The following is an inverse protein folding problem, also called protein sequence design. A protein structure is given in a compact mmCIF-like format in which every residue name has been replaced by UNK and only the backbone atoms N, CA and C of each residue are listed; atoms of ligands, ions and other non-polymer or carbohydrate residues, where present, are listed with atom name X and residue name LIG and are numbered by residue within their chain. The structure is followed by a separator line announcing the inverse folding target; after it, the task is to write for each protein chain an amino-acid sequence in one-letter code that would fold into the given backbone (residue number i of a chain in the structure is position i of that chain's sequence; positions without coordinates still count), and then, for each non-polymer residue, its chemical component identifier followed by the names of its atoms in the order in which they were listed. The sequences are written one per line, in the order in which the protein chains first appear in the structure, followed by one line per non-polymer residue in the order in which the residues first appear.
data_IF_871793004772
#
_entry.id   IF_871793004772
#
_cell.length_a   1.000
_cell.length_b   1.000
_cell.length_c   1.000
_cell.angle_alpha   90.00
_cell.angle_beta   90.00
_cell.angle_gamma   90.00
#
_symmetry.space_group_name_H-M   'P 1'
#
loop_
_entity.id
_entity.type
_entity.pdbx_description
1 polymer ?
#
# COMPACT_ATOMS: atom_id res chain seq x y z
N UNK A 1 -23.04 44.55 51.24
CA UNK A 1 -23.03 44.15 49.53
C UNK A 1 -21.49 43.70 49.54
N UNK A 2 -21.17 42.69 49.66
CA UNK A 2 -19.54 42.92 48.93
C UNK A 2 -19.74 41.47 48.57
N UNK A 3 -19.71 40.94 47.67
CA UNK A 3 -19.30 39.74 46.76
C UNK A 3 -18.04 39.49 46.60
N UNK A 4 -17.70 38.28 47.10
CA UNK A 4 -16.24 37.70 47.31
C UNK A 4 -15.91 37.29 45.64
N UNK A 5 -15.29 37.44 44.79
CA UNK A 5 -15.16 37.64 43.39
C UNK A 5 -13.61 36.25 43.16
N UNK A 6 -13.96 35.07 42.96
CA UNK A 6 -13.76 33.96 42.78
C UNK A 6 -12.69 34.24 41.41
N UNK A 7 -11.37 34.31 41.11
CA UNK A 7 -10.75 33.87 40.15
C UNK A 7 -10.59 32.90 39.60
N UNK A 8 -10.66 32.47 38.21
CA UNK A 8 -10.34 30.59 38.13
C UNK A 8 -8.72 30.79 37.75
N UNK A 9 -7.99 29.82 39.03
CA UNK A 9 -6.65 29.87 38.70
C UNK A 9 -6.15 29.37 37.48
N UNK A 10 -5.47 29.65 36.43
CA UNK A 10 -4.64 29.31 35.19
C UNK A 10 -3.57 28.64 35.43
N UNK A 11 -3.81 26.81 35.32
CA UNK A 11 -3.26 26.00 35.81
C UNK A 11 -1.98 26.22 34.26
N UNK A 12 -1.08 26.05 33.85
CA UNK A 12 -0.46 25.90 32.97
C UNK A 12 -0.18 24.60 32.54
N UNK A 13 -0.57 24.26 31.30
CA UNK A 13 -0.38 22.96 30.81
C UNK A 13 1.51 22.58 30.95
N UNK A 14 1.61 21.11 31.86
CA UNK A 14 2.42 20.69 31.17
C UNK A 14 3.64 20.88 30.02
N UNK A 15 4.42 21.16 29.57
CA UNK A 15 5.18 20.72 28.23
C UNK A 15 5.45 19.89 27.87
N UNK A 16 5.30 18.64 28.46
CA UNK A 16 5.04 17.20 27.63
C UNK A 16 4.09 16.92 27.39
N UNK A 17 2.89 17.19 27.68
CA UNK A 17 1.50 16.51 26.84
C UNK A 17 1.35 17.07 25.26
N UNK A 18 1.69 18.29 25.35
CA UNK A 18 2.18 18.45 23.75
C UNK A 18 3.05 17.80 22.92
N UNK A 19 3.88 17.54 23.66
CA UNK A 19 5.21 16.49 22.56
C UNK A 19 4.95 15.44 22.67
N UNK A 20 4.52 14.60 23.92
CA UNK A 20 3.80 13.24 23.49
C UNK A 20 2.01 13.12 22.41
N UNK A 21 1.06 14.27 22.45
CA UNK A 21 0.65 14.33 21.63
C UNK A 21 0.79 14.51 20.08
N UNK A 22 2.17 15.03 19.53
CA UNK A 22 2.29 15.70 18.63
C UNK A 22 3.28 14.15 18.01
N UNK A 23 4.05 13.18 18.72
CA UNK A 23 4.70 12.03 18.61
C UNK A 23 4.00 11.00 18.16
N UNK A 24 3.00 10.71 18.67
CA UNK A 24 1.67 9.84 18.73
C UNK A 24 1.38 9.99 17.22
N UNK A 25 0.62 11.92 17.04
CA UNK A 25 0.25 11.66 15.75
C UNK A 25 1.24 11.67 14.50
N UNK A 26 2.49 11.97 14.69
CA UNK A 26 3.47 11.66 13.79
C UNK A 26 3.97 10.07 13.22
N UNK A 27 3.35 9.10 14.49
CA UNK A 27 3.85 7.86 14.49
C UNK A 27 2.44 7.82 13.50
N UNK A 28 1.34 7.66 13.49
CA UNK A 28 0.49 7.69 13.14
C UNK A 28 0.14 8.16 11.36
N UNK A 29 1.16 8.92 11.17
CA UNK A 29 1.48 9.31 9.51
C UNK A 29 2.03 7.95 8.60
N UNK A 30 2.75 7.26 9.27
CA UNK A 30 3.70 6.53 8.79
C UNK A 30 3.08 5.01 8.58
N UNK A 31 2.02 4.67 8.68
CA UNK A 31 1.36 3.29 8.08
C UNK A 31 1.19 3.30 6.87
N UNK A 32 2.32 3.42 5.88
CA UNK A 32 1.97 3.36 4.79
C UNK A 32 2.04 1.85 4.47
N UNK A 33 1.34 1.38 3.19
CA UNK A 33 1.18 -0.19 3.04
C UNK A 33 2.79 -0.52 2.30
N UNK A 34 2.93 -1.81 3.31
CA UNK A 34 4.58 -1.81 2.87
C UNK A 34 5.11 -2.43 1.70
N UNK A 35 5.62 -1.25 1.29
CA UNK A 35 6.14 -1.60 -0.37
C UNK A 35 7.60 -2.78 0.10
N UNK A 36 7.88 -3.99 -0.15
CA UNK A 36 8.72 -4.42 0.01
C UNK A 36 10.03 -4.90 -1.07
N UNK A 37 11.25 -5.09 -1.04
CA UNK A 37 12.10 -5.45 -1.73
C UNK A 37 12.15 -6.99 -1.19
N UNK A 38 12.20 -7.72 -1.87
CA UNK A 38 12.11 -9.36 -1.36
C UNK A 38 13.48 -9.34 -1.66
N UNK A 39 14.43 -10.74 -0.78
CA UNK A 39 15.80 -11.42 -1.06
C UNK A 39 15.11 -12.05 -2.48
N UNK A 40 16.43 -12.72 -3.15
CA UNK A 40 16.57 -13.93 -4.20
C UNK A 40 15.39 -15.13 -3.51
N UNK A 41 16.14 -15.81 -2.57
CA UNK A 41 15.72 -16.83 -1.83
C UNK A 41 14.51 -16.89 -1.17
N UNK A 42 13.83 -15.69 -0.96
CA UNK A 42 12.79 -15.19 0.04
C UNK A 42 11.14 -15.40 -1.09
N UNK A 43 11.92 -14.45 -2.23
CA UNK A 43 10.40 -14.65 -3.37
C UNK A 43 10.63 -16.34 -4.07
N UNK A 44 11.38 -16.66 -4.17
CA UNK A 44 11.53 -18.27 -4.46
C UNK A 44 10.51 -18.89 -3.83
N UNK A 45 10.78 -19.01 -2.53
CA UNK A 45 9.65 -19.50 -1.64
C UNK A 45 8.68 -19.43 -1.64
N UNK A 46 8.27 -17.74 -1.87
CA UNK A 46 6.83 -17.15 -2.08
C UNK A 46 6.06 -17.57 -3.38
N UNK A 47 7.07 -17.89 -4.85
CA UNK A 47 6.79 -18.13 -5.55
C UNK A 47 6.43 -19.51 -6.09
N UNK A 48 7.02 -20.04 -5.38
CA UNK A 48 6.63 -21.51 -4.90
C UNK A 48 5.86 -21.85 -4.44
N UNK A 49 5.35 -21.26 -3.28
CA UNK A 49 4.20 -21.32 -2.87
C UNK A 49 2.93 -21.02 -3.39
N UNK A 50 2.59 -20.55 -3.80
CA UNK A 50 2.31 -19.70 -5.07
C UNK A 50 1.83 -20.53 -6.28
N UNK A 51 2.96 -21.71 -6.58
CA UNK A 51 2.46 -22.64 -7.49
C UNK A 51 3.19 -22.43 -8.72
N UNK A 52 4.52 -21.44 -9.07
CA UNK A 52 4.68 -21.47 -9.82
C UNK A 52 5.82 -22.22 -10.46
N UNK A 53 6.57 -23.12 -9.41
CA UNK A 53 7.17 -24.22 -10.21
C UNK A 53 6.49 -25.09 -11.22
N UNK A 54 6.97 -24.79 -12.55
CA UNK A 54 6.41 -25.47 -14.11
C UNK A 54 5.37 -24.77 -14.34
N UNK A 55 4.36 -23.80 -13.90
CA UNK A 55 3.66 -23.32 -14.51
C UNK A 55 3.85 -22.48 -15.94
N UNK A 56 3.12 -23.08 -16.70
CA UNK A 56 3.03 -23.19 -17.99
C UNK A 56 4.30 -23.66 -18.55
N UNK A 57 4.81 -24.07 -17.88
CA UNK A 57 6.48 -24.43 -18.24
C UNK A 57 7.81 -24.42 -18.17
N UNK A 58 7.58 -23.38 -17.60
CA UNK A 58 8.34 -22.38 -16.80
C UNK A 58 9.10 -22.46 -15.58
N UNK A 59 10.00 -23.08 -15.26
CA UNK A 59 10.62 -23.64 -13.95
C UNK A 59 10.59 -22.00 -12.55
N UNK A 60 10.95 -22.58 -11.87
CA UNK A 60 11.04 -21.24 -10.93
C UNK A 60 12.10 -20.09 -10.87
N UNK A 61 13.34 -20.46 -11.72
CA UNK A 61 14.27 -20.33 -11.20
C UNK A 61 13.82 -18.97 -13.14
N UNK A 62 13.03 -18.94 -13.67
CA UNK A 62 12.96 -18.22 -15.04
C UNK A 62 12.39 -16.71 -14.17
N UNK A 63 11.28 -17.20 -13.15
CA UNK A 63 10.58 -16.67 -12.48
C UNK A 63 11.07 -15.20 -11.83
N UNK A 64 12.23 -15.74 -11.22
CA UNK A 64 13.32 -15.35 -10.51
C UNK A 64 14.06 -14.24 -11.11
N UNK A 65 14.51 -14.99 -12.53
CA UNK A 65 15.35 -13.84 -13.11
C UNK A 65 14.61 -13.21 -13.94
N UNK A 66 13.17 -13.26 -14.04
CA UNK A 66 12.23 -11.89 -14.57
C UNK A 66 12.50 -11.05 -13.38
N UNK A 67 11.96 -11.09 -12.30
CA UNK A 67 11.37 -10.15 -11.04
C UNK A 67 12.81 -9.60 -11.03
N UNK A 68 13.79 -10.17 -11.30
CA UNK A 68 15.19 -9.57 -10.89
C UNK A 68 15.43 -8.44 -11.70
N UNK A 69 15.26 -8.63 -13.32
CA UNK A 69 16.10 -7.67 -14.02
C UNK A 69 14.41 -6.63 -14.19
N UNK A 70 13.52 -7.65 -13.96
CA UNK A 70 12.01 -5.70 -14.20
C UNK A 70 12.41 -4.97 -13.08
N UNK A 71 12.53 -5.39 -11.92
CA UNK A 71 11.87 -4.63 -10.46
C UNK A 71 13.23 -4.84 -9.97
N UNK A 72 14.48 -5.57 -9.91
CA UNK A 72 15.03 -5.74 -9.02
C UNK A 72 14.42 -6.13 -7.45
N UNK A 73 13.54 -6.85 -7.45
CA UNK A 73 12.34 -7.59 -6.97
C UNK A 73 11.68 -6.83 -5.90
N UNK A 74 11.26 -5.31 -6.08
CA UNK A 74 11.08 -4.40 -5.20
C UNK A 74 9.43 -4.65 -5.84
N UNK A 75 8.58 -4.72 -4.57
CA UNK A 75 6.98 -4.88 -5.40
C UNK A 75 6.83 -3.55 -5.46
N UNK A 76 6.92 -2.21 -4.98
CA UNK A 76 6.61 -0.96 -5.51
C UNK A 76 7.55 0.10 -7.18
N UNK A 77 8.19 -1.37 -7.48
CA UNK A 77 8.81 -0.26 -8.54
C UNK A 77 7.57 0.13 -9.58
N UNK A 78 8.05 1.23 -9.49
CA UNK A 78 7.13 1.69 -11.15
C UNK A 78 7.80 2.47 -12.31
N UNK A 79 7.53 2.04 -13.73
CA UNK A 79 8.10 2.63 -14.56
C UNK A 79 7.12 3.12 -15.48
N UNK A 80 8.02 4.73 -15.82
CA UNK A 80 6.97 5.42 -16.53
C UNK A 80 7.29 5.68 -18.19
N UNK A 81 6.04 5.53 -18.98
CA UNK A 81 6.24 4.77 -20.81
C UNK A 81 6.13 6.15 -21.05
N UNK A 82 6.64 6.61 -22.57
CA UNK A 82 6.39 7.87 -22.84
C UNK A 82 4.86 8.31 -23.67
N UNK A 83 4.54 7.08 -23.73
CA UNK A 83 2.70 7.21 -23.71
C UNK A 83 1.96 7.87 -22.60
N UNK A 84 2.58 7.62 -21.31
CA UNK A 84 2.01 8.25 -20.10
C UNK A 84 1.49 6.82 -19.48
N UNK A 85 1.89 5.61 -20.09
CA UNK A 85 0.82 4.52 -19.53
C UNK A 85 2.47 4.11 -18.16
N UNK A 86 2.31 3.02 -17.21
CA UNK A 86 2.81 2.86 -16.01
C UNK A 86 3.33 1.05 -16.22
N UNK A 87 4.22 0.70 -15.89
CA UNK A 87 4.36 -0.89 -15.67
C UNK A 87 5.19 -1.14 -14.54
N UNK A 88 4.16 -1.78 -13.66
CA UNK A 88 3.69 -1.81 -12.14
C UNK A 88 4.24 -2.68 -11.36
N UNK A 89 5.18 -2.79 -10.10
CA UNK A 89 5.13 -3.62 -9.48
C UNK A 89 6.47 -4.60 -9.55
N UNK A 90 6.48 -6.07 -8.79
CA UNK A 90 7.58 -7.04 -9.32
C UNK A 90 8.30 -7.70 -10.05
N UNK A 91 6.84 -7.57 -11.24
CA UNK A 91 7.05 -8.21 -12.70
C UNK A 91 6.03 -7.49 -13.73
N UNK A 92 6.69 -5.55 -13.52
CA UNK A 92 6.52 -4.85 -14.13
C UNK A 92 5.45 -4.72 -15.24
N UNK A 93 3.87 -5.19 -14.58
CA UNK A 93 2.80 -5.63 -15.46
C UNK A 93 2.71 -4.07 -15.86
N UNK A 94 2.09 -4.31 -17.07
CA UNK A 94 1.92 -2.84 -17.68
C UNK A 94 0.02 -2.54 -17.85
N UNK A 95 0.33 -1.20 -17.57
CA UNK A 95 -1.28 -0.87 -17.66
C UNK A 95 -1.82 -0.29 -18.99
N UNK A 96 -1.04 -0.68 -20.09
CA UNK A 96 -1.88 -0.41 -21.37
C UNK A 96 -2.72 -1.45 -21.59
N UNK A 97 -2.89 -3.10 -20.83
CA UNK A 97 -3.31 -3.94 -21.09
C UNK A 97 -3.79 -4.75 -20.09
N UNK A 98 -3.38 -4.97 -18.50
CA UNK A 98 -3.37 -5.83 -18.30
C UNK A 98 -4.26 -5.17 -16.70
N UNK A 99 -3.86 -4.19 -16.45
CA UNK A 99 -4.50 -3.44 -14.92
C UNK A 99 -4.65 -1.90 -15.02
N UNK A 100 -5.97 -1.59 -14.97
CA UNK A 100 -6.65 -0.43 -14.86
C UNK A 100 -5.82 0.86 -13.90
N UNK A 101 -5.19 2.14 -14.61
CA UNK A 101 -5.55 3.06 -13.79
C UNK A 101 -6.52 4.07 -14.10
N UNK A 102 -6.50 5.66 -13.59
CA UNK A 102 -7.42 6.75 -13.69
C UNK A 102 -7.54 6.75 -15.38
N UNK A 103 -6.70 5.48 -15.98
CA UNK A 103 -6.66 6.69 -17.81
C UNK A 103 -8.37 5.88 -18.17
N UNK A 104 -9.86 6.69 -18.81
CA UNK A 104 -10.60 5.82 -19.26
C UNK A 104 -10.17 4.91 -20.86
N UNK A 105 -11.07 4.04 -20.82
CA UNK A 105 -10.69 2.90 -22.25
C UNK A 105 -9.89 2.40 -22.05
N UNK A 106 -9.03 1.74 -21.65
CA UNK A 106 -7.79 0.69 -21.51
C UNK A 106 -8.43 -0.51 -20.96
N UNK A 107 -8.18 -1.29 -22.02
CA UNK A 107 -8.54 -3.23 -21.55
C UNK A 107 -7.53 -3.66 -20.16
N UNK A 108 -7.99 -3.97 -19.28
CA UNK A 108 -8.00 -4.37 -18.00
C UNK A 108 -7.88 -5.96 -17.86
N UNK A 109 -7.19 -6.48 -19.00
CA UNK A 109 -7.32 -7.94 -18.88
C UNK A 109 -7.24 -8.93 -17.64
N UNK A 110 -6.52 -8.49 -16.20
CA UNK A 110 -6.61 -8.91 -14.65
C UNK A 110 -7.51 -8.51 -13.74
N UNK A 111 -8.45 -7.28 -14.57
CA UNK A 111 -9.86 -6.61 -13.68
C UNK A 111 -9.54 -6.43 -12.42
N UNK A 112 -8.08 -5.70 -12.11
CA UNK A 112 -7.80 -4.83 -11.05
C UNK A 112 -7.10 -3.70 -11.49
N UNK A 113 -7.25 -2.67 -10.27
CA UNK A 113 -5.98 -1.57 -10.49
C UNK A 113 -4.50 -1.73 -10.03
N UNK A 114 -3.81 -1.13 -11.29
CA UNK A 114 -2.34 -1.25 -11.01
C UNK A 114 -1.66 -0.74 -9.65
N UNK A 115 -2.70 -0.19 -8.97
CA UNK A 115 -1.95 0.27 -7.56
C UNK A 115 -3.29 -0.36 -6.14
N UNK A 116 -2.66 -1.10 -5.26
CA UNK A 116 -3.89 -0.66 -4.37
C UNK A 116 -4.37 0.28 -3.79
N UNK A 117 -3.65 1.37 -3.55
CA UNK A 117 -3.78 2.62 -3.46
C UNK A 117 -5.44 3.42 -4.20
N UNK A 118 -5.29 3.03 -5.51
CA UNK A 118 -6.37 3.60 -6.78
C UNK A 118 -7.39 2.50 -6.31
N UNK A 119 -7.36 0.98 -6.11
CA UNK A 119 -8.45 0.32 -5.46
C UNK A 119 -8.61 0.91 -4.29
N UNK A 120 -8.21 1.20 -2.97
CA UNK A 120 -8.64 2.25 -1.84
C UNK A 120 -9.86 3.03 -2.26
N UNK A 121 -9.30 3.78 -3.26
CA UNK A 121 -9.59 5.37 -3.25
C UNK A 121 -10.73 5.35 -4.20
N UNK A 122 -11.50 4.41 -5.07
CA UNK A 122 -12.48 3.77 -5.44
C UNK A 122 -13.40 2.90 -4.96
N UNK A 123 -12.79 2.01 -4.12
CA UNK A 123 -13.85 1.07 -3.77
C UNK A 123 -14.18 1.56 -1.69
N UNK A 124 -13.03 1.87 -1.50
CA UNK A 124 -13.47 1.92 0.34
C UNK A 124 -13.21 3.55 1.07
N UNK A 125 -12.58 4.55 -0.07
CA UNK A 125 -12.80 5.94 0.34
C UNK A 125 -14.18 6.57 0.74
N UNK A 126 -14.64 6.95 1.24
CA UNK A 126 -15.93 7.69 2.66
C UNK A 126 -16.97 6.93 2.37
N UNK A 127 -16.69 5.42 2.18
CA UNK A 127 -17.76 4.33 2.19
C UNK A 127 -17.55 4.10 4.16
N UNK A 128 -18.92 3.04 4.16
CA UNK A 128 -18.92 2.70 5.66
C UNK A 128 -17.76 0.78 5.37
N UNK A 129 -16.76 0.30 5.82
CA UNK A 129 -16.48 -0.48 5.72
C UNK A 129 -16.85 -1.45 6.99
N UNK A 130 -17.71 -1.31 8.02
CA UNK A 130 -17.65 -1.67 9.01
C UNK A 130 -18.17 -3.49 8.53
N UNK A 131 -19.13 -3.73 7.42
CA UNK A 131 -19.04 -4.86 7.57
C UNK A 131 -17.97 -6.05 6.44
N UNK A 132 -16.52 -5.11 6.40
CA UNK A 132 -15.47 -5.95 6.06
C UNK A 132 -14.77 -6.82 7.53
N UNK A 133 -15.21 -6.46 8.67
CA UNK A 133 -14.71 -6.67 10.05
C UNK A 133 -15.62 -7.55 10.87
N UNK A 134 -17.23 -7.48 10.12
CA UNK A 134 -17.66 -7.85 10.76
C UNK A 134 -17.57 -9.61 11.17
N UNK A 135 -17.91 -10.28 12.33
CA UNK A 135 -17.79 -11.81 12.77
C UNK A 135 -16.27 -11.75 12.61
N UNK A 136 -15.49 -11.15 12.72
CA UNK A 136 -14.01 -11.46 12.94
C UNK A 136 -13.42 -11.38 14.53
N UNK A 137 -12.94 -12.83 14.68
CA UNK A 137 -12.34 -13.04 16.04
C UNK A 137 -11.04 -12.48 16.33
N UNK A 138 -10.91 -11.20 17.08
CA UNK A 138 -9.56 -11.00 17.22
C UNK A 138 -9.45 -11.28 18.88
#
# INVERSE_FOLDING_TARGET
MEARSWAPRRQPCPPGIGLLALASLLSCLLTSSQAKVYSRCELARVLKDFGLEGYRGYSLADWICLAYFTSGFNTAAVDHEADGSTNNGIFQISSRKWCKNFTPNVPNQCQMYCSGREAWRHHCQGKDLRDWVDGCDF
#
